data_IF_234778693947
#
_entry.id   IF_234778693947
#
_cell.length_a   1.000
_cell.length_b   1.000
_cell.length_c   1.000
_cell.angle_alpha   90.00
_cell.angle_beta   90.00
_cell.angle_gamma   90.00
#
_symmetry.space_group_name_H-M   'P 1'
#
loop_
_entity.id
_entity.type
_entity.pdbx_description
1 polymer ?
#
# COMPACT_ATOMS: atom_id res chain seq x y z
N UNK A 1 -1.33 -25.65 -10.80
CA UNK A 1 -2.20 -24.87 -11.68
C UNK A 1 -1.71 -23.34 -11.70
N UNK A 2 -1.66 -22.73 -12.74
CA UNK A 2 -0.94 -21.31 -13.24
C UNK A 2 -2.29 -20.47 -12.85
N UNK A 3 -1.74 -19.29 -12.26
CA UNK A 3 -2.53 -18.35 -11.27
C UNK A 3 -2.49 -17.28 -12.37
N UNK A 4 -2.31 -16.38 -13.22
CA UNK A 4 -1.59 -15.82 -14.04
C UNK A 4 -2.46 -15.93 -15.38
N UNK A 5 -3.46 -14.68 -15.74
CA UNK A 5 -4.28 -14.46 -17.03
C UNK A 5 -3.17 -13.53 -18.08
N UNK A 6 -3.24 -13.66 -18.87
CA UNK A 6 -2.08 -12.27 -19.83
C UNK A 6 -2.97 -11.33 -20.08
N UNK A 7 -2.33 -10.18 -20.07
CA UNK A 7 -2.79 -8.82 -20.06
C UNK A 7 -2.21 -8.26 -21.69
N UNK A 8 -2.92 -7.58 -22.58
CA UNK A 8 -2.62 -6.89 -23.51
C UNK A 8 -2.55 -5.16 -23.30
N UNK A 9 -1.53 -4.15 -23.31
CA UNK A 9 -1.78 -2.90 -23.00
C UNK A 9 -0.77 -2.33 -24.22
N UNK A 10 -1.18 -1.14 -24.16
CA UNK A 10 -0.70 -0.11 -25.54
C UNK A 10 0.67 0.97 -24.39
N UNK A 11 1.38 1.04 -24.94
CA UNK A 11 2.10 1.80 -24.35
C UNK A 11 3.03 2.81 -25.11
N UNK A 12 2.84 4.11 -24.64
CA UNK A 12 3.74 5.66 -25.51
C UNK A 12 4.95 4.53 -25.84
N UNK A 13 5.21 4.73 -27.29
CA UNK A 13 6.72 4.24 -27.98
C UNK A 13 8.14 4.99 -27.22
N UNK A 14 7.70 5.53 -26.38
CA UNK A 14 9.13 6.52 -25.31
C UNK A 14 8.92 5.53 -24.38
N UNK A 15 7.71 5.43 -23.76
CA UNK A 15 7.96 4.72 -22.48
C UNK A 15 8.24 3.72 -22.48
N UNK A 16 7.79 2.21 -23.60
CA UNK A 16 8.02 1.19 -24.14
C UNK A 16 9.75 1.24 -24.10
N UNK A 17 10.33 1.96 -24.47
CA UNK A 17 12.14 1.91 -24.51
C UNK A 17 12.52 2.15 -24.18
N UNK A 18 12.25 3.04 -22.66
CA UNK A 18 12.70 3.26 -21.32
C UNK A 18 12.56 1.41 -20.41
N UNK A 19 11.31 1.80 -20.37
CA UNK A 19 11.24 0.59 -19.56
C UNK A 19 11.82 -0.84 -20.36
N UNK A 20 12.08 -1.16 -21.35
CA UNK A 20 13.04 -1.99 -21.78
C UNK A 20 14.34 -2.25 -21.86
N UNK A 21 14.86 -0.78 -21.65
CA UNK A 21 16.18 -0.28 -21.53
C UNK A 21 16.09 -0.60 -19.79
N UNK A 22 15.31 -0.38 -18.45
CA UNK A 22 15.64 -0.41 -17.42
C UNK A 22 15.39 -1.90 -17.15
N UNK A 23 14.71 -2.72 -18.24
CA UNK A 23 14.72 -4.29 -17.70
C UNK A 23 15.88 -4.97 -18.47
N UNK A 24 16.43 -4.55 -19.42
CA UNK A 24 17.91 -5.49 -19.74
C UNK A 24 18.97 -4.55 -18.61
N UNK A 25 19.23 -3.76 -18.04
CA UNK A 25 20.13 -2.93 -17.35
C UNK A 25 19.51 -3.83 -15.61
N UNK A 26 18.96 -4.13 -15.14
CA UNK A 26 18.32 -5.05 -14.43
C UNK A 26 18.01 -6.88 -14.66
N UNK A 27 18.63 -7.09 -15.83
CA UNK A 27 19.16 -8.56 -16.44
C UNK A 27 17.39 -9.29 -15.68
N UNK A 28 16.14 -8.75 -16.47
CA UNK A 28 14.79 -9.07 -16.13
C UNK A 28 14.08 -9.06 -17.49
N UNK A 29 12.55 -9.68 -17.09
CA UNK A 29 11.74 -9.26 -18.52
C UNK A 29 10.89 -8.33 -18.47
N UNK A 30 10.90 -8.04 -19.45
CA UNK A 30 9.35 -7.09 -19.72
C UNK A 30 8.20 -6.95 -18.72
N UNK A 31 7.96 -8.37 -18.85
CA UNK A 31 6.60 -8.29 -18.14
C UNK A 31 6.59 -8.86 -16.00
N UNK A 32 7.79 -8.83 -16.38
CA UNK A 32 8.40 -9.12 -13.98
C UNK A 32 8.46 -7.19 -13.95
N UNK A 33 8.99 -6.67 -14.84
CA UNK A 33 9.14 -5.19 -14.41
C UNK A 33 7.42 -4.41 -14.26
N UNK A 34 6.82 -4.91 -15.61
CA UNK A 34 5.34 -4.73 -15.60
C UNK A 34 4.86 -4.77 -14.29
N UNK A 35 5.06 -5.86 -13.94
CA UNK A 35 4.24 -6.67 -12.48
C UNK A 35 4.37 -6.22 -11.31
N UNK A 36 6.20 -5.77 -11.50
CA UNK A 36 6.31 -5.30 -10.11
C UNK A 36 6.01 -3.71 -9.83
N UNK A 37 5.80 -2.89 -10.80
CA UNK A 37 5.45 -1.59 -11.01
C UNK A 37 4.32 -1.65 -10.92
N UNK A 38 3.50 -2.23 -11.38
CA UNK A 38 1.79 -2.53 -11.03
C UNK A 38 1.39 -2.79 -9.34
N UNK A 39 2.48 -3.36 -8.84
CA UNK A 39 2.22 -3.81 -7.21
C UNK A 39 2.54 -2.94 -6.49
N UNK A 40 4.05 -2.40 -6.58
CA UNK A 40 4.49 -0.83 -5.85
C UNK A 40 3.48 0.14 -6.22
N UNK A 41 2.54 0.08 -7.31
CA UNK A 41 1.96 1.45 -7.48
C UNK A 41 0.74 0.92 -6.97
N UNK A 42 0.04 -0.03 -6.36
CA UNK A 42 -1.30 -0.90 -5.43
C UNK A 42 -1.30 -0.47 -4.50
N UNK A 43 0.12 -0.87 -4.03
CA UNK A 43 0.89 -0.64 -2.36
C UNK A 43 0.84 0.78 -2.36
N UNK A 44 1.56 1.50 -2.87
CA UNK A 44 1.59 2.98 -2.79
C UNK A 44 0.15 3.52 -2.85
N UNK A 45 -0.89 3.39 -3.46
CA UNK A 45 -2.46 4.27 -3.30
C UNK A 45 -2.68 3.05 -2.19
N UNK A 46 -3.00 2.10 -1.59
CA UNK A 46 -3.52 1.66 -0.30
C UNK A 46 -2.56 2.33 0.86
N UNK A 47 -1.33 2.63 1.03
CA UNK A 47 -0.61 3.54 1.86
C UNK A 47 -1.24 4.78 1.73
N UNK A 48 -1.46 5.12 0.73
CA UNK A 48 -1.97 6.50 0.86
C UNK A 48 -3.37 6.41 1.18
N UNK A 49 -3.94 5.96 1.22
CA UNK A 49 -5.20 6.02 1.55
C UNK A 49 -5.49 5.33 3.16
N UNK A 50 -4.63 4.50 3.49
CA UNK A 50 -4.42 4.55 5.07
C UNK A 50 -3.76 5.53 5.80
N UNK A 51 -2.86 6.38 5.53
CA UNK A 51 -2.30 7.67 6.15
C UNK A 51 -3.75 8.55 6.07
N UNK A 52 -4.32 9.00 4.75
CA UNK A 52 -5.40 10.02 4.93
C UNK A 52 -6.27 9.52 6.16
N UNK A 53 -6.90 8.66 6.12
CA UNK A 53 -8.04 7.83 7.14
C UNK A 53 -7.37 7.95 8.48
N UNK A 54 -5.98 7.86 8.47
CA UNK A 54 -5.57 7.59 9.90
C UNK A 54 -5.35 8.96 10.10
N UNK A 55 -4.99 10.00 9.50
CA UNK A 55 -4.83 11.36 9.76
C UNK A 55 -6.14 11.95 9.89
N UNK A 56 -7.18 11.79 9.66
CA UNK A 56 -8.73 11.98 9.51
C UNK A 56 -8.89 11.52 11.20
N UNK A 57 -8.77 10.40 11.37
CA UNK A 57 -9.14 9.67 13.04
C UNK A 57 -8.35 10.08 13.89
N UNK A 58 -7.02 10.52 13.77
CA UNK A 58 -5.78 11.08 14.53
C UNK A 58 -6.78 12.79 15.38
N UNK A 59 -7.13 13.22 14.08
CA UNK A 59 -7.78 14.47 14.40
C UNK A 59 -9.16 14.46 15.00
N UNK A 60 -9.87 13.68 14.72
CA UNK A 60 -11.43 13.01 15.59
C UNK A 60 -11.27 12.65 16.56
N UNK A 61 -10.09 12.24 17.08
CA UNK A 61 -9.73 11.59 18.36
C UNK A 61 -8.93 12.29 19.27
N UNK A 62 -8.46 13.90 19.05
CA UNK A 62 -7.76 14.57 19.19
C UNK A 62 -6.16 14.00 19.71
N UNK A 63 -5.94 13.09 18.98
CA UNK A 63 -4.30 12.30 19.30
C UNK A 63 -3.44 13.49 18.49
N UNK A 64 -2.75 13.66 19.20
CA UNK A 64 -1.03 14.66 19.24
C UNK A 64 0.30 13.87 19.69
N UNK A 65 0.21 12.95 20.41
CA UNK A 65 1.29 12.44 20.68
C UNK A 65 0.92 10.49 21.00
N UNK A 66 2.00 10.34 20.92
CA UNK A 66 1.83 8.43 21.57
C UNK A 66 0.98 8.27 22.17
N UNK A 67 1.71 9.08 23.64
CA UNK A 67 0.51 9.11 24.89
C UNK A 67 -0.66 8.80 24.59
N UNK A 68 -1.43 9.95 23.97
CA UNK A 68 -2.42 9.74 23.55
C UNK A 68 -3.38 8.50 23.14
N UNK A 69 -2.00 8.14 22.02
CA UNK A 69 -2.85 6.76 21.24
C UNK A 69 -2.87 5.75 22.52
N UNK A 70 -1.94 5.94 23.18
CA UNK A 70 -1.72 4.71 24.44
C UNK A 70 -3.05 4.50 25.20
N UNK A 71 -3.31 5.75 25.59
CA UNK A 71 -4.45 6.44 26.42
C UNK A 71 -5.81 5.68 26.09
N UNK A 72 -5.81 6.06 24.41
CA UNK A 72 -7.02 5.08 24.23
C UNK A 72 -7.01 4.03 24.06
N UNK A 73 -6.35 3.29 23.57
CA UNK A 73 -5.87 2.14 23.18
C UNK A 73 -6.11 1.11 24.68
N UNK A 74 -5.75 1.38 26.04
CA UNK A 74 -5.71 1.15 26.99
C UNK A 74 -7.24 1.02 28.09
N UNK A 75 -8.02 2.17 27.57
CA UNK A 75 -9.37 2.13 27.53
C UNK A 75 -10.25 1.04 26.98
N UNK A 76 -10.00 1.19 25.69
CA UNK A 76 -10.60 -0.25 24.91
C UNK A 76 -10.06 -1.54 25.19
N UNK A 77 -8.80 -1.76 25.54
CA UNK A 77 -8.73 -2.69 26.07
C UNK A 77 -9.19 -3.37 27.57
N UNK A 78 -9.56 -1.84 28.08
CA UNK A 78 -9.98 -2.31 29.96
C UNK A 78 -11.83 -2.38 29.37
N UNK A 79 -12.08 -1.84 28.10
CA UNK A 79 -13.70 -2.04 27.93
C UNK A 79 -13.84 -3.11 27.91
N UNK A 80 -12.75 -3.85 26.59
CA UNK A 80 -13.35 -5.70 26.19
C UNK A 80 -13.02 -7.00 27.40
N UNK A 81 -12.11 -6.79 28.47
CA UNK A 81 -12.39 -7.33 29.27
C UNK A 81 -13.08 -7.41 29.94
N UNK A 82 -14.37 -6.20 30.10
CA UNK A 82 -15.44 -6.26 30.99
C UNK A 82 -16.54 -6.41 30.33
N UNK A 83 -16.40 -7.00 28.71
CA UNK A 83 -17.56 -7.73 28.06
C UNK A 83 -17.32 -8.35 28.24
N UNK A 84 -16.23 -9.25 28.66
CA UNK A 84 -15.75 -10.85 28.21
C UNK A 84 -15.46 -11.93 29.70
N UNK A 85 -15.95 -10.89 31.03
CA UNK A 85 -15.67 -11.32 32.74
C UNK A 85 -17.21 -11.45 33.09
#
# INVERSE_FOLDING_TARGET
MRTTKPITVSLPRDLLREAQRVAREEARTRSELIRDALRQYLTSRRWQRLRQWGAETAERLGLKSEADLQRVLDGVRAARRRAHG
#
